data_IF_251224070835
#
_entry.id   IF_251224070835
#
_cell.length_a   1.000
_cell.length_b   1.000
_cell.length_c   1.000
_cell.angle_alpha   90.00
_cell.angle_beta   90.00
_cell.angle_gamma   90.00
#
_symmetry.space_group_name_H-M   'P 1'
#
loop_
_entity.id
_entity.type
_entity.pdbx_description
1 polymer ?
#
# COMPACT_ATOMS: atom_id res chain seq x y z
N UNK A 1 -12.09 40.01 -39.22
CA UNK A 1 -10.79 39.83 -39.41
C UNK A 1 -10.63 38.40 -40.07
N UNK A 2 -10.57 38.11 -41.19
CA UNK A 2 -10.93 36.93 -41.90
C UNK A 2 -11.09 35.68 -40.94
N UNK A 3 -12.12 34.66 -40.99
CA UNK A 3 -11.98 33.77 -40.27
C UNK A 3 -11.36 32.77 -41.62
N UNK A 4 -9.56 33.12 -41.67
CA UNK A 4 -9.34 32.22 -42.57
C UNK A 4 -9.45 30.75 -42.46
N UNK A 5 -9.90 30.75 -44.09
CA UNK A 5 -9.51 29.34 -44.43
C UNK A 5 -8.50 28.30 -43.57
N UNK A 6 -8.86 27.43 -43.06
CA UNK A 6 -7.51 27.02 -42.27
C UNK A 6 -7.36 25.96 -43.16
N UNK A 7 -5.68 25.56 -43.28
CA UNK A 7 -5.36 24.83 -44.34
C UNK A 7 -5.52 23.30 -44.16
N UNK A 8 -6.25 22.48 -45.07
CA UNK A 8 -7.08 21.39 -44.75
C UNK A 8 -5.90 20.41 -44.00
N UNK A 9 -4.82 20.73 -44.30
CA UNK A 9 -3.59 19.68 -43.51
C UNK A 9 -3.19 20.19 -41.99
N UNK A 10 -3.95 21.79 -41.68
CA UNK A 10 -3.98 21.71 -40.36
C UNK A 10 -5.11 21.23 -39.59
N UNK A 11 -5.94 21.48 -40.59
CA UNK A 11 -7.68 21.22 -39.48
C UNK A 11 -7.24 19.45 -39.79
N UNK A 12 -6.63 18.51 -40.63
CA UNK A 12 -6.19 16.73 -40.21
C UNK A 12 -5.24 16.90 -39.02
N UNK A 13 -4.34 17.72 -38.79
CA UNK A 13 -3.64 17.57 -37.98
C UNK A 13 -4.29 17.51 -36.07
N UNK A 14 -5.36 18.56 -36.67
CA UNK A 14 -6.22 19.26 -34.97
C UNK A 14 -6.77 18.31 -35.08
N UNK A 15 -7.49 16.90 -36.01
CA UNK A 15 -8.51 15.99 -35.46
C UNK A 15 -7.56 14.83 -35.03
N UNK A 16 -6.76 14.93 -35.84
CA UNK A 16 -5.92 13.52 -34.82
C UNK A 16 -5.48 13.72 -33.45
N UNK A 17 -4.84 14.95 -33.32
CA UNK A 17 -4.69 15.58 -31.96
C UNK A 17 -5.72 15.51 -30.94
N UNK A 18 -7.01 15.53 -31.47
CA UNK A 18 -8.11 15.40 -30.47
C UNK A 18 -7.88 13.76 -30.32
N UNK A 19 -8.00 12.99 -31.42
CA UNK A 19 -8.19 11.54 -30.63
C UNK A 19 -7.29 11.04 -30.18
N UNK A 20 -5.82 11.95 -30.33
CA UNK A 20 -4.65 11.34 -29.44
C UNK A 20 -4.67 11.71 -28.21
N UNK A 21 -5.02 13.41 -27.53
CA UNK A 21 -5.66 13.77 -26.49
C UNK A 21 -7.14 12.61 -25.73
N UNK A 22 -7.61 12.14 -26.50
CA UNK A 22 -8.84 11.03 -26.06
C UNK A 22 -8.71 10.09 -25.45
N UNK A 23 -7.04 8.97 -25.44
CA UNK A 23 -6.53 8.50 -25.16
C UNK A 23 -5.34 8.45 -24.38
N UNK A 24 -5.09 9.74 -23.97
CA UNK A 24 -4.09 10.33 -22.64
C UNK A 24 -4.16 9.67 -22.12
N UNK A 25 -5.40 9.69 -21.27
CA UNK A 25 -5.15 9.68 -19.86
C UNK A 25 -5.15 8.40 -19.48
N UNK A 26 -5.95 7.14 -21.16
CA UNK A 26 -5.23 6.03 -21.00
C UNK A 26 -4.24 5.37 -20.69
N UNK A 27 -3.65 6.22 -21.44
CA UNK A 27 -2.20 6.18 -21.57
C UNK A 27 -1.42 6.32 -19.88
N UNK A 28 -1.37 7.65 -18.97
CA UNK A 28 -0.98 7.76 -18.52
C UNK A 28 -1.26 7.04 -16.88
N UNK A 29 -2.41 6.92 -17.39
CA UNK A 29 -2.92 5.67 -16.42
C UNK A 29 -3.29 4.19 -16.05
N UNK A 30 -2.63 3.54 -17.26
CA UNK A 30 -2.17 2.60 -17.88
C UNK A 30 -1.67 1.55 -16.96
N UNK A 31 -2.11 0.19 -16.60
CA UNK A 31 -1.51 -0.35 -15.24
C UNK A 31 -1.11 -1.48 -15.97
N UNK A 32 -1.53 -1.93 -16.84
CA UNK A 32 -1.35 -3.42 -17.46
C UNK A 32 0.38 -3.74 -17.76
N UNK A 33 -0.02 -5.41 -18.41
CA UNK A 33 1.53 -5.59 -18.93
C UNK A 33 1.49 -5.43 -20.56
N UNK A 34 2.47 -5.58 -21.30
CA UNK A 34 2.69 -5.23 -22.82
C UNK A 34 1.84 -6.48 -23.63
N UNK A 35 1.41 -7.67 -22.86
CA UNK A 35 1.19 -8.44 -23.40
C UNK A 35 -0.88 -8.77 -23.46
N UNK A 36 -0.72 -7.38 -22.66
CA UNK A 36 -2.84 -6.97 -22.49
C UNK A 36 -3.12 -6.37 -23.63
N UNK A 37 -4.54 -6.95 -23.78
CA UNK A 37 -5.03 -6.65 -24.76
C UNK A 37 -5.51 -4.87 -24.82
N UNK A 38 -5.18 -4.39 -23.73
CA UNK A 38 -5.56 -3.13 -23.34
C UNK A 38 -4.83 -2.09 -23.95
N UNK A 39 -3.26 -2.89 -23.59
CA UNK A 39 -1.87 -2.09 -24.14
C UNK A 39 -1.74 -2.29 -25.68
N UNK A 40 -1.83 -3.58 -26.26
CA UNK A 40 -1.84 -3.98 -27.38
C UNK A 40 -2.90 -3.03 -28.48
N UNK A 41 -4.55 -2.28 -27.97
CA UNK A 41 -5.41 -1.39 -28.17
C UNK A 41 -4.72 -0.04 -28.59
N UNK A 42 -4.21 0.36 -27.45
CA UNK A 42 -3.88 1.79 -26.82
C UNK A 42 -2.41 1.88 -28.01
N UNK A 43 -1.61 0.86 -28.16
CA UNK A 43 -0.73 1.14 -29.00
C UNK A 43 -0.80 1.24 -30.59
N UNK A 44 -1.64 0.23 -30.73
CA UNK A 44 -2.28 0.57 -32.01
C UNK A 44 -3.21 1.74 -32.52
N UNK A 45 -3.70 2.52 -31.50
CA UNK A 45 -4.78 3.21 -31.75
C UNK A 45 -3.42 4.59 -32.29
N UNK A 46 -2.21 4.72 -31.18
CA UNK A 46 -1.32 5.63 -31.17
C UNK A 46 -0.52 5.74 -32.31
N UNK A 47 -0.25 4.31 -32.94
CA UNK A 47 0.91 3.97 -33.87
C UNK A 47 -0.24 4.54 -34.80
N UNK A 48 -1.26 3.86 -34.95
CA UNK A 48 -1.87 4.59 -36.15
C UNK A 48 -2.41 5.74 -36.48
N UNK A 49 -2.34 6.59 -35.41
CA UNK A 49 -2.20 8.03 -35.64
C UNK A 49 -1.16 8.43 -35.87
N UNK A 50 0.12 8.29 -35.23
CA UNK A 50 1.69 8.71 -35.97
C UNK A 50 1.67 8.38 -37.29
N UNK A 51 1.25 7.26 -37.86
CA UNK A 51 1.51 7.23 -39.30
C UNK A 51 0.24 7.83 -40.24
N UNK A 52 -1.21 8.57 -39.63
CA UNK A 52 -1.65 9.29 -40.18
C UNK A 52 -0.89 11.22 -39.87
N UNK A 53 0.24 11.35 -38.71
CA UNK A 53 0.48 12.54 -38.96
C UNK A 53 2.25 12.36 -39.68
N UNK A 54 2.15 11.39 -39.97
CA UNK A 54 3.67 11.16 -40.79
C UNK A 54 3.07 11.38 -42.48
N UNK A 55 1.42 10.73 -42.68
CA UNK A 55 1.08 10.99 -43.98
C UNK A 55 0.55 12.45 -44.55
N UNK A 56 0.70 13.63 -43.52
CA UNK A 56 0.07 14.65 -43.65
C UNK A 56 1.40 15.64 -44.86
N UNK A 57 0.39 15.90 -45.88
CA UNK A 57 1.72 16.65 -46.86
C UNK A 57 1.91 18.71 -46.14
N UNK A 58 2.60 18.94 -46.20
CA UNK A 58 3.28 20.24 -45.32
C UNK A 58 3.26 21.08 -47.07
N UNK A 59 3.35 20.93 -48.00
CA UNK A 59 3.60 21.56 -49.22
C UNK A 59 4.90 22.50 -49.14
N UNK A 60 5.89 22.58 -48.20
CA UNK A 60 6.68 22.98 -47.71
C UNK A 60 6.75 24.16 -47.00
N UNK A 61 5.03 24.23 -46.09
CA UNK A 61 4.59 25.89 -45.34
C UNK A 61 5.52 25.32 -44.00
N UNK A 62 6.05 26.17 -43.14
CA UNK A 62 6.87 25.51 -41.81
C UNK A 62 6.27 25.44 -40.77
N UNK A 63 4.85 26.18 -41.26
CA UNK A 63 3.73 26.34 -39.70
C UNK A 63 3.11 25.09 -39.34
N UNK A 64 2.85 24.45 -40.94
CA UNK A 64 2.47 23.03 -41.23
C UNK A 64 3.41 21.76 -40.51
N UNK A 65 4.73 22.47 -41.17
CA UNK A 65 5.61 21.32 -40.68
C UNK A 65 5.81 21.07 -39.15
N UNK A 66 5.70 22.43 -38.62
CA UNK A 66 5.86 22.78 -37.26
C UNK A 66 4.95 22.16 -36.49
N UNK A 67 3.47 21.94 -37.11
CA UNK A 67 2.31 21.30 -35.92
C UNK A 67 2.39 19.95 -36.31
N UNK A 68 2.93 19.68 -37.85
CA UNK A 68 3.09 17.96 -37.80
C UNK A 68 4.39 17.12 -36.63
N UNK A 69 5.43 18.34 -36.59
CA UNK A 69 6.48 17.49 -36.04
C UNK A 69 5.87 17.99 -33.87
N UNK A 70 5.11 18.71 -33.71
CA UNK A 70 4.57 18.63 -32.39
C UNK A 70 3.73 17.44 -32.24
N UNK A 71 2.79 17.01 -33.15
CA UNK A 71 1.45 16.17 -33.12
C UNK A 71 2.30 14.57 -32.75
N UNK A 72 3.75 15.04 -34.06
CA UNK A 72 4.29 13.29 -33.97
C UNK A 72 4.67 13.32 -32.40
N UNK A 73 5.64 14.30 -31.99
CA UNK A 73 6.75 13.86 -30.84
C UNK A 73 5.42 14.31 -29.20
N UNK A 74 4.16 14.60 -29.41
CA UNK A 74 3.18 14.29 -28.91
C UNK A 74 2.33 12.64 -28.89
N UNK A 75 2.64 12.42 -29.91
CA UNK A 75 2.17 11.16 -29.84
C UNK A 75 3.15 10.01 -29.80
N UNK A 76 4.44 10.12 -29.98
CA UNK A 76 5.29 9.36 -29.20
C UNK A 76 6.11 9.57 -28.15
N UNK A 77 5.77 10.69 -27.70
CA UNK A 77 5.45 10.75 -26.80
C UNK A 77 4.43 9.65 -25.30
N UNK A 78 3.62 10.06 -26.12
CA UNK A 78 2.68 8.62 -24.99
C UNK A 78 2.99 7.57 -25.77
N UNK A 79 3.32 7.16 -26.56
CA UNK A 79 3.95 5.38 -27.20
C UNK A 79 4.94 5.10 -25.91
N UNK A 80 5.84 6.38 -25.51
CA UNK A 80 7.22 6.02 -24.65
C UNK A 80 6.65 5.82 -23.62
N UNK A 81 5.90 6.58 -22.81
CA UNK A 81 4.83 6.41 -21.38
C UNK A 81 4.20 4.87 -21.81
N UNK A 82 3.28 4.84 -22.49
CA UNK A 82 2.67 3.42 -22.07
C UNK A 82 3.83 2.23 -22.47
N UNK A 83 4.67 2.62 -22.89
CA UNK A 83 5.96 0.81 -22.73
C UNK A 83 6.24 1.51 -21.78
N UNK A 84 6.88 2.62 -20.95
CA UNK A 84 7.72 2.54 -19.50
C UNK A 84 6.58 2.06 -18.47
N UNK A 85 4.67 2.20 -18.69
CA UNK A 85 4.30 2.04 -17.59
C UNK A 85 3.92 0.35 -17.60
N UNK A 86 3.97 -0.23 -18.72
CA UNK A 86 3.85 -1.54 -18.99
C UNK A 86 5.61 -2.27 -18.35
N UNK A 87 6.55 -1.74 -18.88
CA UNK A 87 7.78 -2.12 -18.55
C UNK A 87 8.62 -1.83 -17.01
N UNK A 88 7.67 -1.25 -16.33
CA UNK A 88 8.76 -0.69 -14.90
C UNK A 88 8.95 -1.45 -14.65
N UNK A 89 10.06 -1.59 -13.90
CA UNK A 89 10.42 -2.37 -12.41
C UNK A 89 9.53 -2.73 -11.62
N UNK A 90 9.05 -2.12 -10.48
CA UNK A 90 8.19 -1.55 -10.27
C UNK A 90 7.02 -2.64 -10.58
N UNK A 91 6.68 -2.46 -11.54
CA UNK A 91 5.03 -2.92 -12.84
C UNK A 91 5.53 -3.88 -12.57
N UNK A 92 6.87 -5.45 -13.00
CA UNK A 92 7.01 -6.38 -13.45
C UNK A 92 7.16 -6.69 -11.65
N UNK A 93 8.02 -6.44 -10.68
CA UNK A 93 8.03 -5.98 -9.19
C UNK A 93 6.43 -6.88 -8.35
N UNK A 94 5.34 -5.90 -9.22
CA UNK A 94 3.76 -6.17 -8.78
C UNK A 94 3.23 -7.64 -9.45
N UNK A 95 3.95 -7.46 -10.40
CA UNK A 95 3.16 -8.75 -11.03
C UNK A 95 4.21 -9.93 -10.46
N UNK A 96 4.98 -10.27 -10.35
CA UNK A 96 6.06 -11.33 -9.56
C UNK A 96 5.30 -11.56 -8.37
N UNK A 97 4.64 -10.95 -7.66
CA UNK A 97 4.01 -10.73 -6.26
C UNK A 97 2.94 -11.60 -6.45
N UNK A 98 2.51 -11.11 -7.81
CA UNK A 98 0.78 -11.29 -7.99
C UNK A 98 1.26 -12.77 -7.85
N UNK A 99 1.51 -13.30 -8.70
CA UNK A 99 2.08 -14.62 -9.50
C UNK A 99 2.53 -15.43 -8.47
N UNK A 100 3.44 -15.15 -7.54
CA UNK A 100 3.72 -16.18 -6.02
C UNK A 100 2.39 -16.27 -4.94
N UNK A 101 1.07 -15.25 -5.25
CA UNK A 101 0.16 -15.56 -4.49
C UNK A 101 -0.63 -16.59 -5.29
N UNK A 102 -0.75 -16.35 -6.81
CA UNK A 102 -1.51 -17.20 -7.32
C UNK A 102 -1.09 -18.76 -7.22
N UNK A 103 0.45 -18.91 -7.10
CA UNK A 103 0.76 -19.97 -6.73
C UNK A 103 0.42 -20.81 -5.40
N UNK A 104 0.98 -19.81 -4.44
CA UNK A 104 0.16 -20.40 -3.16
C UNK A 104 -1.16 -20.84 -2.92
N UNK A 105 -2.02 -19.69 -3.87
CA UNK A 105 -3.40 -20.32 -3.98
C UNK A 105 -3.73 -21.63 -4.91
N UNK A 106 -3.03 -21.92 -5.66
CA UNK A 106 -3.10 -23.18 -6.12
C UNK A 106 -2.64 -24.35 -5.48
N UNK A 107 -1.89 -24.28 -4.67
CA UNK A 107 -1.48 -24.83 -3.98
C UNK A 107 -2.38 -25.28 -2.94
N UNK A 108 -2.75 -24.26 -2.09
CA UNK A 108 -3.67 -24.55 -0.70
C UNK A 108 -4.91 -24.57 -0.97
N UNK A 109 -5.60 -24.22 -2.39
CA UNK A 109 -7.05 -24.21 -2.61
C UNK A 109 -7.92 -25.97 -2.25
N UNK A 110 -7.22 -26.56 -2.66
CA UNK A 110 -7.14 -28.59 -2.78
C UNK A 110 -8.51 -28.33 -1.66
N UNK A 111 -8.28 -27.97 -0.78
CA UNK A 111 -9.41 -28.39 0.93
C UNK A 111 -10.59 -28.10 0.94
N UNK A 112 -10.55 -26.93 -0.25
CA UNK A 112 -11.89 -26.30 -0.13
C UNK A 112 -12.93 -27.27 -1.47
N UNK A 113 -12.22 -27.90 -2.39
CA UNK A 113 -13.15 -28.74 -2.87
C UNK A 113 -13.68 -29.91 -2.51
N UNK A 114 -13.19 -30.42 -1.14
CA UNK A 114 -13.79 -31.25 -0.40
C UNK A 114 -14.22 -31.06 0.80
N UNK A 115 -14.84 -29.71 0.38
CA UNK A 115 -15.64 -29.17 1.26
C UNK A 115 -15.28 -29.15 3.19
N UNK A 116 -13.83 -29.50 3.33
CA UNK A 116 -13.59 -29.60 4.15
C UNK A 116 -12.86 -27.96 4.65
N UNK A 117 -13.22 -27.19 5.98
CA UNK A 117 -12.68 -26.20 6.29
C UNK A 117 -11.68 -25.95 6.76
N UNK A 118 -10.64 -26.27 6.14
CA UNK A 118 -9.10 -26.60 6.77
C UNK A 118 -8.26 -25.34 5.82
N UNK A 119 -8.51 -24.46 6.24
CA UNK A 119 -7.73 -23.37 6.05
C UNK A 119 -6.14 -23.39 7.35
N UNK A 120 -5.01 -24.20 6.33
CA UNK A 120 -3.62 -24.00 7.22
C UNK A 120 -3.12 -22.72 7.81
N UNK A 121 -2.43 -22.34 8.84
CA UNK A 121 -2.06 -21.10 9.37
C UNK A 121 -0.56 -20.65 8.39
N UNK A 122 0.23 -22.00 7.33
CA UNK A 122 0.73 -21.58 6.68
C UNK A 122 0.25 -20.88 5.37
N UNK A 123 -1.17 -20.59 5.37
CA UNK A 123 -1.72 -20.23 3.81
C UNK A 123 -2.20 -18.85 4.57
N UNK A 124 -2.43 -18.49 5.30
CA UNK A 124 -2.65 -17.19 6.35
C UNK A 124 -1.56 -16.43 6.42
N UNK A 125 -0.38 -16.99 6.85
CA UNK A 125 0.77 -16.04 7.00
C UNK A 125 1.47 -15.65 5.64
N UNK A 126 1.57 -17.09 4.86
CA UNK A 126 1.58 -16.92 2.89
C UNK A 126 1.19 -15.40 2.98
N UNK A 127 -0.30 -15.51 2.96
CA UNK A 127 -0.59 -14.19 2.08
C UNK A 127 -0.68 -13.28 2.82
N UNK A 128 -0.37 -12.75 4.18
CA UNK A 128 -0.30 -11.89 4.82
C UNK A 128 1.26 -11.12 4.66
N UNK A 129 2.27 -11.85 4.12
CA UNK A 129 3.39 -12.24 4.00
C UNK A 129 3.52 -11.12 2.33
N UNK A 130 2.75 -11.71 1.74
CA UNK A 130 2.78 -11.20 0.20
C UNK A 130 1.93 -9.96 0.34
N UNK A 131 0.87 -9.84 1.33
CA UNK A 131 0.26 -8.52 1.16
C UNK A 131 1.10 -7.59 1.87
N UNK A 132 2.26 -7.49 3.22
CA UNK A 132 3.23 -6.69 3.73
C UNK A 132 4.07 -6.09 2.49
N UNK A 133 4.08 -7.17 1.32
CA UNK A 133 5.39 -6.78 0.26
C UNK A 133 4.86 -6.26 -0.87
N UNK A 134 3.74 -6.48 -1.16
CA UNK A 134 3.20 -5.79 -2.27
C UNK A 134 2.41 -4.26 -1.98
N UNK A 135 2.22 -4.16 -0.68
CA UNK A 135 1.93 -2.67 -0.04
C UNK A 135 3.44 -1.52 0.31
N UNK A 136 4.80 -2.64 0.32
CA UNK A 136 6.16 -1.65 0.06
C UNK A 136 6.39 -1.27 -1.18
N UNK A 137 6.15 -1.85 -2.31
CA UNK A 137 6.21 -1.51 -3.48
C UNK A 137 6.50 -0.21 -3.80
N UNK A 138 7.16 0.58 -4.38
CA UNK A 138 7.02 2.23 -4.34
C UNK A 138 6.14 2.25 -5.27
N UNK A 139 5.97 2.99 -5.80
CA UNK A 139 4.81 4.33 -6.97
C UNK A 139 5.49 5.50 -7.29
N UNK A 140 6.49 5.79 -6.42
CA UNK A 140 7.40 6.96 -7.30
C UNK A 140 6.06 8.27 -7.59
N UNK A 141 4.86 8.27 -7.08
CA UNK A 141 4.19 9.60 -8.30
C UNK A 141 3.35 8.75 -8.94
N UNK A 142 4.22 8.04 -9.74
CA UNK A 142 2.97 7.23 -10.40
C UNK A 142 1.64 6.95 -10.72
N UNK A 143 1.09 7.23 -10.96
CA UNK A 143 -0.32 7.12 -11.24
C UNK A 143 -0.35 5.40 -11.31
N UNK A 144 0.12 4.69 -12.98
CA UNK A 144 0.26 3.20 -13.54
C UNK A 144 0.38 2.39 -12.20
N UNK A 145 1.82 2.96 -11.49
CA UNK A 145 1.93 2.27 -10.43
C UNK A 145 1.17 2.13 -9.52
N UNK A 146 0.42 2.84 -8.31
CA UNK A 146 -0.42 3.19 -7.49
C UNK A 146 -1.79 2.46 -8.25
N UNK A 147 -2.28 2.53 -9.48
CA UNK A 147 -3.31 1.72 -9.65
C UNK A 147 -2.66 0.10 -9.79
N UNK A 148 -1.75 -0.15 -10.53
CA UNK A 148 -1.35 -1.64 -10.10
C UNK A 148 -1.05 -2.38 -8.99
N UNK A 149 -0.77 -1.52 -8.19
CA UNK A 149 -0.23 -2.03 -6.42
C UNK A 149 -1.94 -2.11 -6.11
N UNK A 150 -2.67 -1.29 -6.21
CA UNK A 150 -4.36 -1.37 -5.81
C UNK A 150 -4.85 -2.43 -6.49
N UNK A 151 -4.94 -2.54 -7.35
CA UNK A 151 -6.15 -3.27 -8.23
C UNK A 151 -5.66 -4.74 -7.61
N UNK A 152 -3.76 -4.83 -7.59
CA UNK A 152 -3.63 -6.60 -6.83
C UNK A 152 -3.65 -6.89 -5.59
N UNK A 153 -3.84 -5.73 -4.43
CA UNK A 153 -4.04 -5.54 -3.30
C UNK A 153 -5.38 -6.05 -3.16
N UNK A 154 -5.83 -5.05 -3.74
CA UNK A 154 -8.13 -5.65 -3.47
C UNK A 154 -8.12 -6.82 -3.83
N UNK A 155 -8.00 -7.55 -4.62
CA UNK A 155 -7.86 -9.03 -4.89
C UNK A 155 -7.40 -10.47 -3.97
N UNK A 156 -6.21 -9.97 -3.26
CA UNK A 156 -5.09 -10.40 -2.26
C UNK A 156 -6.17 -10.50 -0.95
N UNK A 157 -6.85 -8.83 -0.64
CA UNK A 157 -7.22 -8.81 0.59
C UNK A 157 -8.92 -9.29 0.38
N UNK A 158 -9.31 -9.62 0.07
CA UNK A 158 -10.55 -10.09 -0.35
C UNK A 158 -10.17 -11.46 -0.09
N UNK A 159 -9.01 -12.16 -0.69
CA UNK A 159 -8.54 -13.68 -0.35
C UNK A 159 -8.41 -13.84 1.09
N UNK A 160 -7.88 -12.65 1.63
CA UNK A 160 -7.37 -12.93 2.97
C UNK A 160 -8.99 -12.61 3.81
N UNK A 161 -9.29 -11.97 3.44
CA UNK A 161 -11.09 -12.02 4.39
C UNK A 161 -11.58 -12.98 4.27
N UNK A 162 -11.64 -14.04 3.39
CA UNK A 162 -12.37 -15.20 2.73
C UNK A 162 -11.85 -16.56 3.69
N UNK A 163 -10.57 -16.39 3.86
CA UNK A 163 -9.62 -16.88 4.36
C UNK A 163 -9.63 -16.95 6.46
N UNK A 164 -10.05 -15.70 6.54
CA UNK A 164 -9.75 -15.29 8.09
C UNK A 164 -11.50 -15.44 8.23
N UNK A 165 -11.89 -15.34 7.46
CA UNK A 165 -13.77 -15.59 7.92
C UNK A 165 -13.67 -17.16 8.00
N UNK A 166 -13.27 -18.22 7.54
CA UNK A 166 -13.58 -19.38 7.43
C UNK A 166 -12.46 -19.93 9.28
N UNK A 167 -11.43 -19.49 9.09
CA UNK A 167 -10.81 -19.49 10.60
C UNK A 167 -11.40 -19.34 11.95
N UNK A 168 -12.41 -18.02 11.43
CA UNK A 168 -13.12 -17.32 12.74
C UNK A 168 -14.55 -17.82 12.75
N UNK A 169 -15.04 -18.55 12.14
CA UNK A 169 -16.54 -18.49 12.30
C UNK A 169 -16.74 -20.31 11.86
N UNK A 170 -16.01 -20.69 13.33
CA UNK A 170 -17.04 -21.84 13.41
C UNK A 170 -18.19 -21.68 13.31
N UNK A 171 -19.73 -22.13 13.03
CA UNK A 171 -20.98 -21.86 13.00
C UNK A 171 -21.18 -21.82 14.58
N UNK A 172 -22.02 -21.26 14.83
CA UNK A 172 -22.43 -20.90 16.55
C UNK A 172 -22.91 -22.40 17.26
N UNK A 173 -23.41 -23.08 16.68
CA UNK A 173 -22.76 -24.77 16.44
C UNK A 173 -23.53 -25.07 15.00
N UNK A 174 -22.69 -26.28 14.78
CA UNK A 174 -23.79 -27.01 13.67
C UNK A 174 -24.56 -28.08 14.24
N UNK A 175 -26.07 -27.50 13.83
CA UNK A 175 -27.11 -28.11 14.47
C UNK A 175 -27.09 -29.74 14.70
N UNK A 176 -27.59 -30.43 15.24
CA UNK A 176 -27.64 -31.55 14.81
C UNK A 176 -28.85 -32.15 14.14
N UNK A 177 -28.48 -32.86 13.38
CA UNK A 177 -29.93 -33.14 11.87
C UNK A 177 -30.71 -33.58 12.66
N UNK A 178 -30.70 -34.44 13.43
CA UNK A 178 -32.20 -34.69 14.44
C UNK A 178 -33.21 -33.43 15.62
N UNK A 179 -32.40 -32.42 15.32
CA UNK A 179 -33.03 -31.11 16.02
C UNK A 179 -34.52 -30.85 14.31
N UNK A 180 -34.10 -30.82 13.47
CA UNK A 180 -35.24 -30.53 12.59
C UNK A 180 -35.07 -30.51 10.79
N UNK A 181 -35.86 -31.14 10.30
CA UNK A 181 -35.33 -31.35 8.72
C UNK A 181 -34.67 -30.37 7.75
N UNK A 182 -34.98 -28.90 8.19
CA UNK A 182 -34.26 -27.69 7.92
C UNK A 182 -32.55 -27.83 7.87
N UNK A 183 -32.43 -28.64 9.30
CA UNK A 183 -30.85 -28.36 9.61
C UNK A 183 -30.45 -29.13 8.83
N UNK A 184 -30.65 -30.20 8.56
CA UNK A 184 -29.88 -30.83 7.39
C UNK A 184 -30.06 -30.26 5.99
N UNK A 185 -30.97 -29.48 5.35
CA UNK A 185 -30.76 -28.38 3.89
C UNK A 185 -29.62 -27.68 4.45
N UNK A 186 -29.79 -26.62 5.99
CA UNK A 186 -28.72 -25.74 6.27
C UNK A 186 -27.50 -26.56 5.88
N UNK A 187 -27.20 -27.22 6.67
CA UNK A 187 -25.65 -27.81 6.57
C UNK A 187 -25.70 -28.24 5.16
N UNK A 188 -26.25 -28.60 4.30
CA UNK A 188 -25.92 -28.98 2.73
C UNK A 188 -25.50 -27.68 2.30
N UNK A 189 -26.27 -26.95 2.28
CA UNK A 189 -26.19 -25.36 1.67
C UNK A 189 -24.20 -25.17 2.65
N UNK A 190 -24.46 -25.01 3.24
CA UNK A 190 -23.01 -24.48 4.17
C UNK A 190 -22.16 -25.35 3.79
N UNK A 191 -22.05 -26.69 3.30
CA UNK A 191 -21.05 -26.96 2.15
C UNK A 191 -21.24 -26.92 1.16
N UNK A 192 -22.01 -26.54 0.45
CA UNK A 192 -22.36 -25.71 -0.93
C UNK A 192 -21.43 -24.43 -1.36
N UNK A 193 -21.70 -23.44 0.22
CA UNK A 193 -21.08 -22.20 1.12
C UNK A 193 -19.50 -22.68 0.33
N UNK A 194 -18.60 -23.76 1.24
CA UNK A 194 -17.22 -24.05 1.26
C UNK A 194 -16.65 -24.09 0.23
N UNK A 195 -17.79 -25.06 -0.83
CA UNK A 195 -17.08 -25.17 -2.37
C UNK A 195 -16.81 -23.53 -3.24
N UNK A 196 -18.00 -23.04 -2.69
CA UNK A 196 -18.09 -21.81 -3.35
C UNK A 196 -16.94 -20.65 -3.15
N UNK A 197 -16.53 -20.78 -2.06
CA UNK A 197 -15.55 -20.42 -1.32
C UNK A 197 -14.25 -20.56 -2.04
N UNK A 198 -13.52 -21.72 -2.07
CA UNK A 198 -12.75 -22.57 -3.57
C UNK A 198 -12.64 -21.87 -4.52
N UNK A 199 -14.00 -21.96 -5.20
CA UNK A 199 -14.31 -21.08 -6.40
C UNK A 199 -14.29 -20.09 -6.40
N UNK A 200 -14.90 -19.12 -5.65
CA UNK A 200 -14.06 -17.90 -5.97
C UNK A 200 -12.67 -17.21 -5.19
N UNK A 201 -12.44 -17.69 -4.34
CA UNK A 201 -10.73 -17.65 -4.37
C UNK A 201 -9.95 -17.56 -5.88
N UNK A 202 -10.35 -19.15 -6.60
CA UNK A 202 -9.89 -19.18 -7.42
C UNK A 202 -10.07 -18.13 -8.77
N UNK A 203 -11.04 -17.81 -8.35
CA UNK A 203 -11.44 -16.86 -9.70
C UNK A 203 -11.07 -15.53 -9.32
N UNK A 204 -11.08 -15.09 -8.26
CA UNK A 204 -10.30 -13.81 -8.09
C UNK A 204 -8.87 -13.61 -8.13
N UNK A 205 -8.01 -15.18 -8.04
CA UNK A 205 -6.82 -14.91 -8.57
C UNK A 205 -6.68 -15.39 -10.02
N UNK A 206 -7.36 -15.56 -10.33
CA UNK A 206 -7.15 -16.05 -11.66
C UNK A 206 -6.68 -17.04 -12.70
N UNK A 207 -6.96 -18.25 -11.37
CA UNK A 207 -6.19 -19.96 -11.41
C UNK A 207 -6.86 -20.79 -11.97
N UNK A 208 -8.24 -20.35 -11.91
CA UNK A 208 -9.46 -21.87 -12.26
C UNK A 208 -10.33 -20.78 -13.54
N UNK A 209 -10.25 -21.52 -14.82
CA UNK A 209 -10.72 -21.06 -15.79
C UNK A 209 -12.07 -21.82 -16.09
N UNK A 210 -12.45 -22.55 -15.69
CA UNK A 210 -13.37 -23.43 -15.59
C UNK A 210 -15.11 -22.58 -14.87
N UNK A 211 -14.42 -21.50 -14.57
CA UNK A 211 -15.95 -21.57 -13.85
C UNK A 211 -15.94 -19.73 -14.11
N UNK A 212 -16.94 -18.67 -13.68
CA UNK A 212 -17.35 -17.50 -13.47
C UNK A 212 -18.04 -16.90 -13.10
N UNK A 213 -17.64 -15.14 -12.66
CA UNK A 213 -18.27 -15.15 -11.43
C UNK A 213 -19.70 -14.73 -11.91
N UNK A 214 -20.08 -14.82 -12.91
CA UNK A 214 -21.65 -15.05 -13.47
C UNK A 214 -22.26 -16.24 -13.32
N UNK A 215 -21.62 -17.10 -12.98
CA UNK A 215 -22.03 -18.29 -12.82
C UNK A 215 -22.17 -18.40 -11.43
N UNK A 216 -21.38 -18.52 -10.11
CA UNK A 216 -21.05 -18.42 -9.29
C UNK A 216 -21.86 -17.75 -8.67
N UNK A 217 -22.03 -16.25 -8.92
CA UNK A 217 -23.02 -15.21 -8.19
C UNK A 217 -24.68 -16.49 -8.23
N UNK A 218 -25.41 -16.68 -9.75
CA UNK A 218 -26.34 -17.44 -10.12
C UNK A 218 -26.02 -18.57 -8.97
N UNK A 219 -25.10 -19.14 -8.58
CA UNK A 219 -25.06 -20.47 -8.01
C UNK A 219 -26.03 -19.93 -6.42
N UNK A 220 -24.94 -19.03 -5.91
CA UNK A 220 -25.00 -18.11 -4.46
C UNK A 220 -26.52 -17.75 -4.34
N UNK A 221 -26.93 -17.17 -5.13
CA UNK A 221 -28.36 -16.36 -5.23
C UNK A 221 -29.29 -17.58 -5.38
N UNK A 222 -29.42 -19.07 -5.99
CA UNK A 222 -29.96 -20.09 -5.68
C UNK A 222 -30.09 -20.64 -4.47
N UNK A 223 -28.20 -20.89 -3.61
CA UNK A 223 -28.94 -21.47 -2.16
C UNK A 223 -29.08 -20.56 -1.44
N UNK A 224 -29.75 -19.28 -1.40
CA UNK A 224 -30.08 -18.08 -0.55
C UNK A 224 -31.86 -18.55 -1.13
N UNK A 225 -32.28 -18.61 -2.53
CA UNK A 225 -33.72 -18.89 -2.08
C UNK A 225 -34.52 -20.61 -1.81
N UNK A 226 -33.15 -21.34 -1.84
CA UNK A 226 -33.06 -22.48 -1.37
C UNK A 226 -32.75 -22.63 0.18
N UNK A 227 -32.81 -21.64 0.84
CA UNK A 227 -32.68 -20.95 2.63
C UNK A 227 -33.89 -20.82 2.53
N UNK A 228 -34.33 -19.73 1.96
CA UNK A 228 -35.29 -18.57 2.15
C UNK A 228 -37.03 -19.48 2.38
N UNK A 229 -36.85 -20.78 1.64
CA UNK A 229 -37.97 -21.59 1.16
C UNK A 229 -38.46 -22.33 2.45
N UNK A 230 -37.03 -22.42 3.26
CA UNK A 230 -37.16 -23.60 4.36
C UNK A 230 -38.35 -22.81 5.34
N UNK A 231 -39.11 -24.00 5.90
CA UNK A 231 -40.13 -23.28 7.09
C UNK A 231 -39.27 -23.84 8.18
N UNK A 232 -39.11 -22.48 9.16
CA UNK A 232 -38.65 -22.50 10.16
C UNK A 232 -39.35 -21.65 11.45
N UNK A 233 -40.71 -21.85 11.32
CA UNK A 233 -41.79 -21.21 12.39
C UNK A 233 -41.18 -21.79 13.67
N UNK A 234 -41.37 -20.60 14.51
CA UNK A 234 -41.47 -20.84 15.84
C UNK A 234 -39.94 -21.59 16.58
N UNK A 235 -38.97 -21.50 15.36
CA UNK A 235 -37.69 -22.13 16.41
C UNK A 235 -36.77 -21.16 15.89
N UNK A 236 -36.23 -20.29 16.76
CA UNK A 236 -35.59 -19.07 16.78
C UNK A 236 -33.94 -19.36 16.85
N UNK A 237 -33.56 -20.60 16.96
CA UNK A 237 -32.33 -20.92 16.96
C UNK A 237 -32.10 -21.39 15.29
N UNK A 238 -33.04 -22.17 14.97
CA UNK A 238 -32.32 -22.56 13.44
C UNK A 238 -32.91 -21.40 12.21
N UNK A 239 -33.64 -20.53 12.74
CA UNK A 239 -33.65 -19.29 11.97
C UNK A 239 -32.71 -18.69 12.22
N UNK A 240 -31.77 -18.76 13.23
CA UNK A 240 -30.77 -17.72 13.49
C UNK A 240 -29.52 -18.71 12.52
N UNK A 241 -29.75 -20.07 12.95
CA UNK A 241 -28.68 -20.27 11.95
C UNK A 241 -28.58 -20.57 10.25
N UNK A 242 -29.75 -20.39 9.99
CA UNK A 242 -30.12 -20.43 8.43
C UNK A 242 -30.20 -18.64 8.48
N UNK A 243 -29.85 -17.79 8.88
CA UNK A 243 -29.79 -16.13 8.56
C UNK A 243 -28.14 -15.85 8.91
N UNK A 244 -27.11 -16.87 9.75
CA UNK A 244 -25.79 -16.25 9.30
C UNK A 244 -25.40 -17.12 8.02
N UNK A 245 -26.13 -17.94 8.03
CA UNK A 245 -25.37 -19.23 6.26
C UNK A 245 -25.76 -18.03 5.26
N UNK A 246 -27.12 -17.47 5.34
CA UNK A 246 -27.51 -16.11 4.26
C UNK A 246 -26.58 -14.76 4.53
N UNK A 247 -25.76 -14.76 5.64
CA UNK A 247 -24.89 -13.44 5.92
C UNK A 247 -23.84 -13.74 5.14
N UNK A 248 -23.55 -15.02 5.62
CA UNK A 248 -22.48 -15.78 4.63
C UNK A 248 -22.48 -15.84 2.96
N UNK A 249 -23.43 -16.02 2.65
CA UNK A 249 -23.53 -16.22 1.14
C UNK A 249 -23.48 -14.69 0.83
N UNK A 250 -24.35 -14.02 1.21
CA UNK A 250 -23.96 -12.37 0.79
C UNK A 250 -22.96 -11.83 0.90
N UNK A 251 -21.78 -11.87 1.92
CA UNK A 251 -20.66 -11.77 1.78
C UNK A 251 -19.78 -11.86 0.34
N UNK A 252 -19.92 -13.60 0.55
CA UNK A 252 -19.14 -14.05 -0.94
C UNK A 252 -19.52 -12.97 -2.30
N UNK A 253 -21.04 -12.84 -2.42
CA UNK A 253 -21.76 -11.83 -3.48
C UNK A 253 -21.07 -10.76 -3.61
N UNK A 254 -20.80 -9.94 -2.62
CA UNK A 254 -19.79 -8.70 -2.61
C UNK A 254 -18.40 -8.77 -3.07
N UNK A 255 -18.02 -9.69 -2.77
CA UNK A 255 -16.49 -9.73 -3.56
C UNK A 255 -16.85 -10.31 -4.80
N UNK A 256 -18.12 -11.00 -6.07
CA UNK A 256 -17.66 -10.76 -6.96
C UNK A 256 -17.79 -9.84 -8.24
N UNK A 257 -18.61 -8.78 -6.94
CA UNK A 257 -18.41 -6.99 -7.54
C UNK A 257 -17.41 -6.20 -7.91
N UNK A 258 -16.22 -7.21 -7.33
CA UNK A 258 -15.47 -6.45 -7.00
C UNK A 258 -14.78 -5.55 -8.50
N UNK A 259 -14.61 -6.45 -9.32
CA UNK A 259 -14.01 -5.95 -10.98
C UNK A 259 -14.64 -4.35 -11.28
N UNK A 260 -15.96 -4.21 -11.22
CA UNK A 260 -16.08 -2.76 -11.37
C UNK A 260 -15.77 -1.93 -10.49
N UNK A 261 -15.72 -2.33 -9.02
CA UNK A 261 -15.20 -1.14 -8.64
C UNK A 261 -13.80 -0.85 -8.60
N UNK A 262 -12.91 -1.52 -8.97
CA UNK A 262 -11.46 -1.66 -8.97
C UNK A 262 -11.07 -0.41 -10.06
N UNK A 263 -12.04 -0.38 -11.10
CA UNK A 263 -11.35 0.56 -11.94
C UNK A 263 -11.72 2.49 -11.83
N UNK A 264 -12.29 2.78 -10.59
CA UNK A 264 -13.00 3.75 -10.25
C UNK A 264 -11.85 4.70 -9.65
N UNK A 265 -11.02 6.22 -10.06
CA UNK A 265 -10.40 6.34 -10.01
C UNK A 265 -10.16 6.92 -7.86
N UNK A 266 -11.23 6.60 -7.49
CA UNK A 266 -11.41 7.22 -5.52
C UNK A 266 -11.09 6.05 -5.26
N UNK A 267 -11.07 4.49 -5.94
CA UNK A 267 -10.53 3.61 -5.35
C UNK A 267 -9.04 3.25 -5.16
N UNK A 268 -8.41 3.83 -6.05
CA UNK A 268 -6.69 3.66 -5.95
C UNK A 268 -6.25 5.10 -5.50
N UNK A 269 -6.78 6.27 -5.63
CA UNK A 269 -6.52 7.51 -4.99
C UNK A 269 -6.80 7.88 -3.98
N UNK A 270 -5.92 7.47 -3.10
CA UNK A 270 -6.29 7.91 -1.80
C UNK A 270 -5.78 9.04 -0.75
N UNK A 271 -5.19 9.90 -1.79
CA UNK A 271 -5.11 11.66 -1.76
C UNK A 271 -6.63 12.33 -0.94
N UNK A 272 -7.71 11.59 -0.90
CA UNK A 272 -9.13 11.97 -0.42
C UNK A 272 -9.56 11.10 0.72
N UNK A 273 -8.99 10.44 0.93
CA UNK A 273 -9.48 9.02 2.10
C UNK A 273 -9.39 9.93 3.47
N UNK A 274 -9.93 9.87 4.16
CA UNK A 274 -10.75 10.62 5.01
C UNK A 274 -9.23 9.91 6.52
N UNK A 275 -9.15 8.73 6.33
CA UNK A 275 -7.85 8.64 6.80
C UNK A 275 -6.45 8.97 7.18
N UNK A 276 -6.13 8.86 5.11
CA UNK A 276 -4.82 9.64 4.63
C UNK A 276 -5.02 11.11 5.25
N UNK A 277 -6.32 11.68 5.23
CA UNK A 277 -6.22 13.40 5.29
C UNK A 277 -5.86 13.71 6.85
N UNK A 278 -6.49 12.76 7.52
CA UNK A 278 -6.01 12.45 9.31
C UNK A 278 -5.16 12.47 9.36
N UNK A 279 -4.47 11.44 9.06
CA UNK A 279 -2.68 11.17 9.04
C UNK A 279 -2.04 12.41 8.36
N UNK A 280 -2.32 13.26 7.69
CA UNK A 280 -1.50 14.13 6.92
C UNK A 280 -1.93 15.59 7.81
N UNK A 281 -2.59 16.02 8.45
CA UNK A 281 -2.83 16.91 9.49
C UNK A 281 -1.80 17.00 10.34
N UNK A 282 -2.16 15.19 11.12
CA UNK A 282 -0.93 15.32 12.21
C UNK A 282 0.25 15.13 11.67
N UNK A 283 0.86 15.19 10.80
CA UNK A 283 2.34 15.07 9.67
C UNK A 283 2.55 16.50 10.02
N UNK A 284 1.81 17.10 9.39
CA UNK A 284 1.54 18.68 9.23
C UNK A 284 2.11 19.35 10.91
N UNK A 285 0.80 19.21 12.02
CA UNK A 285 1.37 19.28 13.09
C UNK A 285 2.62 18.98 13.64
N UNK A 286 3.10 18.06 12.88
CA UNK A 286 4.58 17.39 13.96
C UNK A 286 5.75 17.86 13.13
N UNK A 287 5.56 18.57 11.89
CA UNK A 287 6.41 19.62 11.24
C UNK A 287 6.41 21.18 11.89
N UNK A 288 5.33 21.15 12.49
CA UNK A 288 4.91 22.25 13.09
C UNK A 288 6.04 22.42 14.44
N UNK A 289 5.64 21.86 14.97
CA UNK A 289 6.54 21.25 16.61
C UNK A 289 7.91 20.80 15.94
N UNK A 290 8.48 20.52 15.16
CA UNK A 290 9.89 19.79 14.80
C UNK A 290 10.34 21.33 14.59
N UNK A 291 9.52 22.22 13.75
CA UNK A 291 10.34 23.46 13.26
C UNK A 291 10.64 24.60 14.22
N UNK A 292 9.48 24.63 15.34
CA UNK A 292 9.43 25.28 16.11
C UNK A 292 10.90 24.82 17.81
N UNK A 293 10.70 23.46 17.70
CA UNK A 293 12.04 23.41 18.53
C UNK A 293 13.51 22.87 17.71
N UNK A 294 13.58 22.88 16.76
CA UNK A 294 14.76 23.24 15.97
C UNK A 294 15.06 24.88 15.82
N UNK A 295 14.52 26.04 15.87
CA UNK A 295 14.33 27.10 15.85
C UNK A 295 14.96 27.68 17.21
N UNK A 296 14.69 27.38 17.93
CA UNK A 296 14.50 27.69 19.45
C UNK A 296 15.84 28.20 20.12
N UNK A 297 15.59 29.48 20.50
CA UNK A 297 16.72 29.72 21.24
C UNK A 297 17.12 29.32 22.60
N UNK A 298 16.14 29.04 23.05
CA UNK A 298 15.97 27.95 24.57
C UNK A 298 15.44 26.80 24.34
N UNK A 299 15.35 25.71 23.12
CA UNK A 299 14.48 24.78 23.23
C UNK A 299 13.81 23.78 24.40
N UNK A 300 15.11 23.56 25.50
CA UNK A 300 14.39 23.14 26.47
C UNK A 300 13.46 23.57 27.30
N UNK A 301 12.69 24.37 26.65
CA UNK A 301 11.88 25.18 28.17
C UNK A 301 10.52 24.59 26.99
N UNK A 302 10.89 24.29 25.76
CA UNK A 302 9.71 23.91 24.81
C UNK A 302 9.50 22.12 24.98
N UNK A 303 10.64 21.49 25.86
CA UNK A 303 10.30 19.85 25.49
C UNK A 303 9.46 19.42 26.07
N UNK A 304 9.05 19.45 26.93
CA UNK A 304 7.63 19.25 28.07
C UNK A 304 6.49 19.05 27.24
N UNK A 305 6.38 20.36 26.90
CA UNK A 305 5.30 20.84 26.19
C UNK A 305 5.24 20.40 24.54
N UNK A 306 6.05 20.30 24.13
CA UNK A 306 6.20 19.58 22.55
C UNK A 306 5.98 17.84 22.69
N UNK A 307 6.68 17.50 23.87
CA UNK A 307 6.79 16.17 23.83
C UNK A 307 5.07 15.73 24.37
N UNK A 308 4.56 16.62 25.38
CA UNK A 308 3.47 16.02 25.67
C UNK A 308 2.06 16.29 24.43
N UNK A 309 2.47 17.20 23.62
CA UNK A 309 1.68 17.47 22.05
C UNK A 309 1.76 16.51 21.26
N UNK A 310 3.47 15.80 21.26
CA UNK A 310 3.50 14.51 20.23
C UNK A 310 2.74 13.42 20.91
N UNK A 311 2.99 12.95 22.06
CA UNK A 311 2.38 12.04 22.65
C UNK A 311 0.84 12.26 22.38
N UNK A 312 0.19 13.41 22.08
CA UNK A 312 -1.59 13.41 21.65
C UNK A 312 -1.75 12.80 20.17
N UNK A 313 -0.67 13.98 19.38
CA UNK A 313 -0.55 13.35 18.26
C UNK A 313 -0.21 11.84 17.95
N UNK A 314 0.17 10.69 18.69
CA UNK A 314 0.14 9.32 18.68
C UNK A 314 -0.97 8.80 19.09
N UNK A 315 -1.53 9.55 19.99
CA UNK A 315 -2.79 9.02 20.41
C UNK A 315 -3.99 9.31 19.23
N UNK A 316 -3.68 10.66 18.59
CA UNK A 316 -4.78 10.91 16.88
C UNK A 316 -4.47 10.01 16.25
N UNK A 317 -3.30 9.84 15.94
CA UNK A 317 -2.94 8.59 15.15
C UNK A 317 -3.82 6.97 15.27
N UNK A 318 -3.26 6.66 16.38
CA UNK A 318 -3.82 5.01 16.79
C UNK A 318 -5.58 5.39 16.72
N UNK A 319 -6.16 6.16 16.99
CA UNK A 319 -7.59 6.48 16.52
C UNK A 319 -7.82 6.32 14.87
N UNK A 320 -7.12 6.26 13.54
CA UNK A 320 -7.33 6.57 12.64
C UNK A 320 -7.31 5.00 12.34
N UNK A 321 -8.62 5.09 11.67
CA UNK A 321 -9.22 3.86 11.32
C UNK A 321 -8.53 3.15 10.01
N UNK A 322 -8.13 2.12 9.83
CA UNK A 322 -7.30 1.55 9.06
C UNK A 322 -8.17 1.07 8.02
N UNK A 323 -9.48 1.18 8.00
CA UNK A 323 -10.22 0.03 7.27
C UNK A 323 -9.51 -1.01 6.61
N UNK A 324 -10.24 -1.73 5.71
CA UNK A 324 -9.53 -2.66 5.63
C UNK A 324 -7.88 -3.19 3.71
N UNK A 325 -7.63 -1.60 4.21
CA UNK A 325 -6.32 -0.91 3.59
C UNK A 325 -5.11 -1.33 3.85
N UNK A 326 -3.89 -1.73 3.42
CA UNK A 326 -2.79 -1.77 4.22
C UNK A 326 -1.72 -1.12 3.69
N UNK A 327 -2.12 -0.08 2.41
CA UNK A 327 -1.46 1.03 2.92
C UNK A 327 -2.07 1.98 3.59
N UNK A 328 -2.94 2.54 4.11
CA UNK A 328 -3.75 3.10 5.19
C UNK A 328 -2.89 2.94 6.51
N UNK A 329 -2.71 1.45 6.89
CA UNK A 329 -1.96 1.14 7.76
C UNK A 329 -0.43 1.31 8.10
N UNK A 330 -0.22 0.94 6.73
CA UNK A 330 1.72 1.65 6.65
C UNK A 330 1.70 3.37 6.76
N UNK A 331 0.78 3.92 6.07
CA UNK A 331 1.17 5.57 5.89
C UNK A 331 0.68 5.56 7.45
N UNK A 332 -0.10 5.28 8.52
CA UNK A 332 -0.31 5.34 9.98
C UNK A 332 1.07 4.60 10.41
N UNK A 333 1.75 3.87 10.15
CA UNK A 333 2.95 3.20 10.72
C UNK A 333 3.95 3.72 10.30
N UNK A 334 4.09 4.31 9.02
CA UNK A 334 5.26 5.47 8.67
C UNK A 334 4.97 7.09 9.60
N UNK A 335 3.93 7.39 9.91
CA UNK A 335 3.98 8.78 10.51
C UNK A 335 3.63 8.46 12.11
N UNK A 336 3.33 7.67 12.88
CA UNK A 336 4.35 7.42 14.15
C UNK A 336 5.28 7.18 13.95
N UNK A 337 5.96 6.44 13.65
CA UNK A 337 7.94 6.64 13.64
C UNK A 337 8.05 7.85 13.51
N UNK A 338 7.79 8.95 12.10
CA UNK A 338 7.86 10.09 12.40
C UNK A 338 8.03 10.68 13.63
N UNK A 339 6.50 10.69 14.09
CA UNK A 339 6.33 11.54 15.42
C UNK A 339 6.90 11.13 16.94
N UNK A 340 7.35 9.47 16.57
CA UNK A 340 7.82 8.70 18.05
C UNK A 340 10.05 9.01 17.24
N UNK A 341 10.67 9.60 16.68
CA UNK A 341 11.97 10.21 16.06
C UNK A 341 11.72 11.43 16.92
N UNK A 342 10.78 12.05 16.88
CA UNK A 342 10.70 13.61 17.45
C UNK A 342 10.86 13.28 18.71
N UNK A 343 10.03 12.78 19.51
CA UNK A 343 9.91 12.27 20.84
C UNK A 343 11.17 11.50 21.48
N UNK A 344 11.78 10.47 20.36
CA UNK A 344 13.13 10.22 21.11
C UNK A 344 14.28 11.55 20.61
N UNK A 345 14.24 12.52 20.10
CA UNK A 345 15.31 13.21 19.71
C UNK A 345 15.18 14.30 21.19
N UNK A 346 13.67 14.46 21.78
CA UNK A 346 13.64 15.64 22.72
C UNK A 346 13.87 14.53 23.97
N UNK A 347 14.30 13.13 24.39
CA UNK A 347 14.43 12.31 25.58
C UNK A 347 15.92 12.49 25.39
N UNK A 348 16.17 12.33 24.48
CA UNK A 348 18.06 12.36 24.18
C UNK A 348 18.34 13.66 24.52
N UNK A 349 17.90 14.98 23.84
CA UNK A 349 18.35 16.21 24.13
C UNK A 349 18.24 16.42 26.04
N UNK A 350 17.03 15.91 26.65
CA UNK A 350 16.77 15.97 27.65
C UNK A 350 17.99 15.55 28.52
N UNK A 351 18.61 14.27 28.60
CA UNK A 351 18.89 13.15 29.27
C UNK A 351 20.69 14.16 28.95
N UNK A 352 21.21 14.33 28.02
CA UNK A 352 22.61 15.20 27.43
C UNK A 352 22.18 16.46 28.68
N UNK A 353 21.34 17.48 28.63
CA UNK A 353 21.45 18.23 29.62
C UNK A 353 21.26 18.08 31.03
N UNK A 354 20.55 17.27 31.16
CA UNK A 354 20.79 16.46 32.67
C UNK A 354 22.25 15.70 33.07
N UNK A 355 22.95 14.95 32.27
CA UNK A 355 24.31 14.94 32.31
C UNK A 355 24.80 16.01 32.54
N UNK A 356 24.82 17.11 32.10
CA UNK A 356 25.49 18.17 31.84
C UNK A 356 25.30 18.98 33.46
N UNK A 357 24.68 19.14 34.20
CA UNK A 357 24.59 19.58 35.64
C UNK A 357 25.01 18.47 36.73
N UNK A 358 25.03 17.12 36.11
CA UNK A 358 25.37 16.15 37.31
C UNK A 358 26.23 15.22 36.74
N UNK A 359 27.59 15.76 36.31
CA UNK A 359 28.94 15.36 36.16
C UNK A 359 29.81 15.24 37.23
N UNK A 360 29.49 13.65 37.11
CA UNK A 360 30.10 12.66 38.14
C UNK A 360 31.43 12.06 37.58
N UNK A 361 32.53 11.58 38.73
CA UNK A 361 33.08 11.01 38.33
C UNK A 361 33.46 9.67 37.74
N UNK A 362 33.03 9.23 36.03
CA UNK A 362 32.28 8.26 35.52
C UNK A 362 33.48 7.35 34.80
N UNK A 363 33.19 5.99 34.80
CA UNK A 363 33.96 5.30 34.30
C UNK A 363 34.68 5.44 32.95
N UNK A 364 35.79 5.25 32.07
CA UNK A 364 36.03 6.03 30.58
C UNK A 364 35.20 5.31 29.88
N UNK A 365 34.85 4.08 30.03
CA UNK A 365 33.43 3.20 28.99
C UNK A 365 32.48 3.98 29.34
N UNK A 366 31.93 4.82 30.62
CA UNK A 366 30.36 5.41 30.60
C UNK A 366 30.61 6.61 29.54
N UNK A 367 31.58 7.21 29.88
CA UNK A 367 31.73 8.50 29.33
C UNK A 367 32.19 8.60 27.72
N UNK A 368 32.34 7.39 27.00
CA UNK A 368 32.81 7.11 25.72
C UNK A 368 31.15 6.85 25.16
N UNK A 369 30.81 6.48 25.80
CA UNK A 369 28.84 5.85 25.79
C UNK A 369 28.23 7.49 25.34
N UNK A 370 27.94 8.09 26.02
CA UNK A 370 27.77 9.51 26.32
C UNK A 370 28.36 10.16 24.94
N UNK A 371 29.89 10.22 24.69
CA UNK A 371 29.97 10.85 24.10
C UNK A 371 29.84 10.64 22.61
N UNK A 372 29.25 9.76 22.11
CA UNK A 372 28.27 8.55 21.43
C UNK A 372 27.01 9.38 20.73
N UNK A 373 26.17 9.39 22.28
CA UNK A 373 25.17 9.82 22.46
C UNK A 373 24.51 11.48 22.15
N UNK A 374 25.72 12.34 22.02
CA UNK A 374 26.13 13.52 21.63
C UNK A 374 26.10 13.54 20.29
N UNK A 375 27.04 13.01 19.84
CA UNK A 375 27.27 12.85 18.29
C UNK A 375 25.96 12.56 17.90
N UNK A 376 25.43 11.25 18.28
CA UNK A 376 23.73 11.03 17.49
C UNK A 376 22.98 12.26 18.13
N UNK A 377 22.88 12.55 18.72
CA UNK A 377 21.81 13.93 18.67
C UNK A 377 22.51 14.83 17.98
N UNK A 378 23.32 15.24 17.79
CA UNK A 378 23.47 16.10 16.29
C UNK A 378 23.33 15.53 15.23
N UNK A 379 23.57 14.28 14.67
CA UNK A 379 22.86 13.85 13.40
C UNK A 379 21.56 13.76 13.39
N UNK A 380 20.73 13.34 14.53
CA UNK A 380 19.25 13.18 14.81
C UNK A 380 18.94 14.38 14.49
N UNK A 381 19.40 15.43 14.56
CA UNK A 381 19.22 16.47 14.02
C UNK A 381 18.83 16.92 12.55
N UNK A 382 19.94 16.69 12.37
CA UNK A 382 20.48 16.65 10.66
C UNK A 382 19.37 15.89 10.29
N UNK A 383 19.24 14.52 10.24
CA UNK A 383 18.05 13.41 9.53
C UNK A 383 16.97 14.20 9.54
N UNK A 384 16.25 14.86 10.88
CA UNK A 384 15.35 15.26 11.08
C UNK A 384 14.93 16.09 10.20
N UNK A 385 16.06 17.38 9.69
CA UNK A 385 15.73 18.28 8.31
C UNK A 385 15.81 17.91 7.24
N UNK A 386 16.87 16.08 7.25
CA UNK A 386 16.84 15.99 5.41
C UNK A 386 15.75 15.66 4.87
N UNK A 387 15.89 16.24 3.11
CA UNK A 387 14.43 15.94 2.70
C UNK A 387 14.95 15.56 1.26
N UNK A 388 15.72 14.26 1.06
CA UNK A 388 16.34 14.04 -0.49
C UNK A 388 16.02 12.82 -0.17
N UNK A 389 16.92 11.97 -1.52
CA UNK A 389 16.83 10.33 -1.44
C UNK A 389 18.08 9.68 -1.17
N UNK A 390 18.09 8.18 -1.48
CA UNK A 390 19.37 7.68 -1.49
C UNK A 390 20.66 8.41 -2.17
N UNK A 391 20.51 8.78 -3.09
CA UNK A 391 21.29 9.26 -3.68
C UNK A 391 22.18 10.57 -3.94
N UNK A 392 21.48 11.51 -2.80
CA UNK A 392 21.93 12.52 -2.32
C UNK A 392 23.26 12.54 -1.46
N UNK A 393 24.36 13.19 -2.02
CA UNK A 393 25.87 13.25 -1.16
C UNK A 393 25.13 13.62 0.39
N UNK A 394 24.35 13.60 1.02
CA UNK A 394 23.31 14.34 2.09
C UNK A 394 23.28 13.01 2.91
N UNK A 395 22.80 12.08 2.21
CA UNK A 395 22.23 11.11 2.43
C UNK A 395 23.43 10.18 2.65
N UNK A 396 24.47 9.81 2.25
CA UNK A 396 25.35 8.93 2.11
C UNK A 396 26.20 9.88 3.40
N UNK A 397 26.32 11.09 3.47
CA UNK A 397 27.34 11.31 4.30
C UNK A 397 26.33 11.41 5.95
N UNK A 398 25.34 11.05 6.23
CA UNK A 398 24.43 10.52 7.47
C UNK A 398 24.75 9.34 7.64
N UNK A 399 24.48 8.25 6.87
CA UNK A 399 24.72 6.83 6.93
C UNK A 399 26.28 6.32 7.09
N UNK A 400 27.50 7.07 6.54
CA UNK A 400 28.23 7.22 7.07
C UNK A 400 28.92 7.74 8.65
N UNK A 401 28.13 8.99 8.51
CA UNK A 401 28.14 9.76 10.13
C UNK A 401 27.73 8.24 11.41
N UNK A 402 26.82 7.94 11.15
CA UNK A 402 26.03 7.02 12.04
C UNK A 402 25.79 5.36 12.22
N UNK A 403 27.06 5.02 10.87
CA UNK A 403 27.70 3.78 10.67
C UNK A 403 29.15 4.18 11.58
N UNK A 404 29.95 5.23 11.45
CA UNK A 404 30.82 5.42 12.38
C UNK A 404 30.60 5.34 14.26
N UNK A 405 29.67 5.90 14.15
CA UNK A 405 29.00 5.87 15.80
C UNK A 405 28.62 4.58 16.07
N UNK A 406 27.90 3.76 15.11
CA UNK A 406 27.95 2.32 15.74
C UNK A 406 29.19 1.50 15.85
N UNK A 407 30.13 1.73 14.45
CA UNK A 407 31.82 0.99 15.11
C UNK A 407 32.75 1.75 16.53
N UNK A 408 32.08 3.00 16.86
CA UNK A 408 32.44 3.91 18.10
C UNK A 408 31.91 2.55 19.05
N UNK A 409 30.53 2.85 19.16
CA UNK A 409 30.11 1.87 20.31
C UNK A 409 30.74 0.55 20.82
N UNK A 410 30.86 -0.42 18.77
CA UNK A 410 31.35 -1.47 19.39
C UNK A 410 32.88 -1.78 19.92
N UNK A 411 33.92 -0.53 19.82
CA UNK A 411 34.91 -0.49 20.41
C UNK A 411 35.11 -0.30 22.12
N UNK A 412 33.66 -0.05 22.44
CA UNK A 412 33.72 0.57 23.92
C UNK A 412 33.59 -1.23 24.78
N UNK A 413 34.72 -0.95 25.15
CA UNK A 413 34.90 -2.34 26.52
C UNK A 413 33.91 -1.96 27.80
N UNK A 414 33.17 -2.74 27.94
CA UNK A 414 32.01 -2.35 29.75
C UNK A 414 32.70 -3.35 30.75
N UNK A 415 33.98 -3.66 30.21
CA UNK A 415 34.84 -3.91 31.44
C UNK A 415 34.06 -4.65 32.39
N UNK A 416 33.10 -5.72 32.31
CA UNK A 416 31.90 -6.43 33.04
C UNK A 416 30.90 -5.48 33.57
N UNK A 417 31.12 -4.51 33.91
CA UNK A 417 30.25 -3.33 34.09
C UNK A 417 28.72 -3.22 33.55
N UNK A 418 27.48 -4.09 34.24
CA UNK A 418 26.40 -4.19 33.35
C UNK A 418 25.72 -2.89 33.16
N UNK A 419 25.86 -2.00 34.03
CA UNK A 419 25.10 -0.41 33.42
C UNK A 419 25.76 -0.19 31.96
N UNK A 420 26.95 -0.03 32.31
CA UNK A 420 28.26 0.35 30.76
C UNK A 420 27.49 -0.53 29.71
N UNK A 421 27.55 -1.76 29.47
CA UNK A 421 26.76 -2.77 28.67
C UNK A 421 25.44 -2.40 28.21
N UNK A 422 24.62 -2.14 29.40
CA UNK A 422 23.37 -1.44 28.96
C UNK A 422 22.93 -0.21 28.40
N UNK A 423 23.53 1.09 28.76
CA UNK A 423 23.80 1.90 28.30
C UNK A 423 24.60 1.78 26.70
N UNK A 424 25.18 0.84 26.37
CA UNK A 424 25.80 0.71 25.33
C UNK A 424 24.78 -0.23 24.21
N UNK A 425 24.38 -0.95 25.08
CA UNK A 425 23.21 -1.97 23.95
C UNK A 425 21.99 -0.76 23.83
N UNK A 426 21.72 0.21 24.32
CA UNK A 426 20.72 1.48 24.26
C UNK A 426 21.30 2.64 23.12
N UNK A 427 22.28 2.98 23.13
CA UNK A 427 23.14 3.96 22.19
C UNK A 427 23.19 3.26 20.43
N UNK A 428 23.45 1.73 20.67
CA UNK A 428 23.30 1.08 19.25
C UNK A 428 21.93 0.82 18.82
N UNK A 429 20.89 0.97 19.93
CA UNK A 429 19.27 1.04 19.36
C UNK A 429 18.60 2.17 19.03
N UNK A 430 19.49 3.26 19.50
CA UNK A 430 19.21 4.88 19.31
C UNK A 430 19.86 4.65 17.63
N UNK A 431 21.09 4.66 17.75
CA UNK A 431 21.78 4.59 16.06
C UNK A 431 21.05 4.35 15.43
N UNK A 432 20.47 2.77 15.29
CA UNK A 432 19.87 1.69 14.44
C UNK A 432 18.34 2.42 14.48
N UNK A 433 18.17 3.06 14.90
CA UNK A 433 16.36 3.37 14.55
C UNK A 433 16.84 4.77 13.39
N UNK A 434 17.98 5.84 13.91
CA UNK A 434 18.16 6.99 13.37
C UNK A 434 18.35 6.45 11.72
N UNK A 435 19.38 5.61 12.06
CA UNK A 435 19.67 5.24 10.33
C UNK A 435 18.57 4.32 10.06
N UNK A 436 17.36 3.63 10.07
CA UNK A 436 16.39 3.83 9.89
C UNK A 436 15.13 4.36 9.49
N UNK A 437 15.36 5.60 10.42
CA UNK A 437 14.26 6.39 9.97
C UNK A 437 15.21 7.89 8.90
N UNK A 438 16.19 7.54 8.75
CA UNK A 438 16.94 8.12 7.36
C UNK A 438 16.73 7.40 6.30
N UNK A 439 16.49 5.85 6.35
CA UNK A 439 16.12 5.17 5.09
C UNK A 439 14.90 5.31 5.27
N UNK A 440 13.95 5.36 5.86
CA UNK A 440 12.26 5.85 5.88
C UNK A 440 11.77 7.09 5.07
N UNK A 441 12.61 8.03 5.68
CA UNK A 441 12.61 9.48 5.20
C UNK A 441 12.68 9.21 3.17
N UNK A 442 14.04 8.71 3.25
CA UNK A 442 14.40 8.50 1.20
C UNK A 442 13.64 7.27 0.48
N UNK A 443 13.07 6.94 1.19
CA UNK A 443 12.14 5.63 0.64
C UNK A 443 10.99 5.58 -0.61
N UNK A 444 10.97 7.17 -0.88
CA UNK A 444 10.46 7.36 -1.77
C UNK A 444 8.48 6.27 -2.21
N UNK A 445 8.23 6.34 -0.96
CA UNK A 445 7.11 5.32 -1.05
C UNK A 445 5.95 6.22 -0.97
N UNK A 446 5.05 6.41 -1.66
CA UNK A 446 3.66 6.64 -1.66
C UNK A 446 2.31 6.30 -1.65
N UNK A 447 1.29 6.40 -0.82
CA UNK A 447 -0.11 5.47 -0.46
C UNK A 447 -0.76 5.70 -1.71
#
# INVERSE_FOLDING_TARGET
MDMGNQHPSISRLQEIQKEVKSVEQQVIGFSGLSDDKNYKKLERILTKQLFEIDSVDTEGKGDIQQARKRAAQETERLLKELEQNANHPHRIEIQNIFEEAQSLVREKIVPFYNGGNCVTDEFEEGIQDIILRLTHVKTGGKISLRKARYHTLTKICAVQEIIEDCMKKQPSLPLSEDAHPSVAKINFVMCEVNKARGVLIALLMGVNNNETCRHLSCVLSGLIADLDALDVCGRTEIRNYRREVVEDINKLLKYLDLEEEADTTKAFDLRQNHSILKIEKVLKRMREIKNELLQAQNPSELYLSSKTELQGLIGQLDEVSLEKNPCIREARRRAVIEVQTLITYIDLKEALEKRKLFACEEHPSHKAVWNVLGNLSEIQGEVLSFDGNRTDKNYIRLEELLTKQLLALDAVDPQGEEKCKAARKQAVRLAQNILSYLDLKSDEWEY
#
